data_IF_952634144830
#
_entry.id   IF_952634144830
#
_cell.length_a   1.000
_cell.length_b   1.000
_cell.length_c   1.000
_cell.angle_alpha   90.00
_cell.angle_beta   90.00
_cell.angle_gamma   90.00
#
_symmetry.space_group_name_H-M   'P 1'
#
loop_
_entity.id
_entity.type
_entity.pdbx_description
1 polymer ?
#
# COMPACT_ATOMS: atom_id res chain seq x y z
N UNK A 1 11.17 -25.31 24.82
CA UNK A 1 9.29 -24.21 24.24
C UNK A 1 9.05 -23.08 23.57
N UNK A 2 9.67 -21.57 24.09
CA UNK A 2 9.56 -21.04 23.84
C UNK A 2 10.05 -20.24 22.26
N UNK A 3 11.12 -21.45 22.09
CA UNK A 3 11.77 -21.19 20.87
C UNK A 3 11.01 -21.56 20.09
N UNK A 4 10.12 -22.16 19.75
CA UNK A 4 9.33 -23.24 18.74
C UNK A 4 8.01 -22.23 18.47
N UNK A 5 7.17 -21.55 19.53
CA UNK A 5 6.64 -20.91 19.59
C UNK A 5 6.43 -19.21 18.49
N UNK A 6 7.75 -18.85 18.82
CA UNK A 6 8.25 -17.39 18.53
C UNK A 6 8.84 -18.20 16.93
N UNK A 7 9.05 -19.19 16.28
CA UNK A 7 9.71 -19.44 14.97
C UNK A 7 7.61 -19.78 14.45
N UNK A 8 6.80 -20.37 15.29
CA UNK A 8 5.84 -20.40 14.48
C UNK A 8 4.65 -19.38 14.30
N UNK A 9 5.31 -18.44 15.12
CA UNK A 9 4.64 -17.23 15.06
C UNK A 9 5.24 -16.49 14.06
N UNK A 10 6.35 -16.38 13.58
CA UNK A 10 7.03 -15.89 12.35
C UNK A 10 6.80 -16.45 10.96
N UNK A 11 6.57 -17.94 11.57
CA UNK A 11 5.99 -18.74 9.73
C UNK A 11 4.30 -17.88 9.84
N UNK A 12 3.54 -17.87 11.04
CA UNK A 12 2.50 -17.53 10.84
C UNK A 12 2.21 -16.31 9.84
N UNK A 13 2.96 -14.74 10.32
CA UNK A 13 3.13 -13.59 9.48
C UNK A 13 3.48 -14.12 8.49
N UNK A 14 3.99 -14.91 7.80
CA UNK A 14 5.16 -15.05 6.39
C UNK A 14 3.61 -15.42 5.39
N UNK A 15 3.03 -16.55 6.18
CA UNK A 15 1.56 -17.29 5.20
C UNK A 15 0.73 -15.75 5.34
N UNK A 16 0.38 -14.60 6.25
CA UNK A 16 -0.59 -13.90 6.33
C UNK A 16 -0.16 -12.59 5.02
N UNK A 17 1.26 -12.54 5.53
CA UNK A 17 1.51 -11.83 4.08
C UNK A 17 1.56 -12.24 2.38
N UNK A 18 1.35 -13.53 2.20
CA UNK A 18 1.44 -14.04 1.18
C UNK A 18 0.03 -14.41 0.81
N UNK A 19 -1.03 -14.32 1.83
CA UNK A 19 -2.60 -14.14 1.85
C UNK A 19 -3.19 -12.91 1.11
N UNK A 20 -2.41 -11.85 1.89
CA UNK A 20 -2.83 -10.24 1.50
C UNK A 20 -2.05 -10.02 0.52
N UNK A 21 -1.27 -10.72 -0.29
CA UNK A 21 -0.45 -10.49 -1.83
C UNK A 21 -1.81 -11.04 -2.35
N UNK A 22 -2.14 -11.95 -2.04
CA UNK A 22 -3.52 -12.99 -3.10
C UNK A 22 -4.27 -12.34 -3.10
N UNK A 23 -4.81 -11.68 -2.17
CA UNK A 23 -5.98 -11.40 -2.02
C UNK A 23 -6.43 -9.78 -1.85
N UNK A 24 -5.68 -8.67 -1.65
CA UNK A 24 -5.33 -7.25 -1.93
C UNK A 24 -4.72 -7.21 -3.47
N UNK A 25 -5.62 -7.14 -4.26
CA UNK A 25 -5.14 -7.36 -5.68
C UNK A 25 -4.20 -6.11 -6.26
N UNK A 26 -2.89 -5.62 -5.20
CA UNK A 26 -1.67 -4.74 -5.46
C UNK A 26 -1.15 -5.70 -6.44
N UNK A 27 -0.40 -7.38 -6.20
CA UNK A 27 0.42 -7.57 -6.42
C UNK A 27 -0.05 -9.51 -6.74
N UNK A 28 -0.98 -9.54 -8.17
CA UNK A 28 -1.51 -10.81 -8.27
C UNK A 28 -0.42 -11.96 -8.78
N UNK A 29 -0.02 -13.02 -7.72
CA UNK A 29 1.09 -13.67 -7.45
C UNK A 29 0.81 -14.72 -8.42
N UNK A 30 -0.37 -15.06 -9.73
CA UNK A 30 -0.62 -15.90 -10.62
C UNK A 30 0.86 -16.47 -11.32
N UNK A 31 1.32 -17.61 -11.14
CA UNK A 31 2.46 -17.92 -12.15
C UNK A 31 2.18 -18.16 -13.16
N UNK A 32 2.73 -17.81 -14.12
CA UNK A 32 2.08 -17.67 -15.28
C UNK A 32 2.95 -19.22 -15.64
N UNK A 33 2.91 -20.05 -16.07
CA UNK A 33 3.43 -21.04 -16.97
C UNK A 33 3.73 -20.92 -18.19
N UNK A 34 5.40 -19.80 -18.04
CA UNK A 34 5.90 -18.72 -18.77
C UNK A 34 7.28 -19.39 -18.75
N UNK A 35 7.69 -20.26 -19.71
CA UNK A 35 9.23 -20.84 -19.96
C UNK A 35 10.38 -19.89 -20.25
N UNK A 36 10.06 -18.89 -19.43
CA UNK A 36 11.17 -17.35 -19.83
C UNK A 36 11.23 -16.72 -18.49
N UNK A 37 13.28 -17.61 -17.56
CA UNK A 37 13.20 -17.58 -16.31
C UNK A 37 13.66 -15.62 -16.09
N UNK A 38 13.95 -14.83 -16.73
CA UNK A 38 14.10 -13.72 -16.33
C UNK A 38 12.72 -12.92 -16.37
N UNK A 39 12.07 -13.12 -16.99
CA UNK A 39 10.66 -12.44 -16.51
C UNK A 39 9.93 -12.71 -14.96
N UNK A 40 10.25 -13.91 -14.60
CA UNK A 40 9.59 -14.34 -13.36
C UNK A 40 10.61 -13.98 -12.04
N UNK A 41 11.56 -13.58 -12.26
CA UNK A 41 12.83 -12.83 -11.30
C UNK A 41 12.22 -11.37 -11.52
N UNK A 42 11.98 -10.88 -12.52
CA UNK A 42 11.74 -8.90 -12.36
C UNK A 42 10.16 -8.94 -11.56
N UNK A 43 9.95 -9.81 -11.84
CA UNK A 43 7.94 -9.72 -11.71
C UNK A 43 8.14 -10.61 -10.02
N UNK A 44 9.11 -10.96 -9.11
CA UNK A 44 8.93 -11.86 -7.83
C UNK A 44 9.52 -10.59 -7.45
N UNK A 45 10.90 -9.93 -7.85
CA UNK A 45 11.28 -9.02 -6.98
C UNK A 45 10.03 -7.76 -7.02
N UNK A 46 9.10 -7.12 -7.90
CA UNK A 46 8.44 -6.40 -7.60
C UNK A 46 7.60 -6.47 -6.53
N UNK A 47 6.85 -7.63 -6.43
CA UNK A 47 6.03 -8.20 -5.60
C UNK A 47 6.75 -8.26 -4.28
N UNK A 48 7.96 -9.06 -4.09
CA UNK A 48 8.52 -8.20 -2.92
C UNK A 48 8.92 -7.39 -2.24
N UNK A 49 9.58 -6.07 -3.14
CA UNK A 49 9.25 -4.98 -2.91
C UNK A 49 7.86 -4.21 -2.73
N UNK A 50 6.97 -4.41 -3.45
CA UNK A 50 5.43 -3.87 -2.64
C UNK A 50 5.05 -4.82 -1.64
N UNK A 51 5.15 -5.72 -1.75
CA UNK A 51 5.25 -6.55 0.03
C UNK A 51 5.89 -5.65 0.76
N UNK A 52 6.98 -5.06 0.67
CA UNK A 52 7.85 -4.37 1.56
C UNK A 52 7.14 -2.96 2.26
N UNK A 53 6.75 -2.53 0.98
CA UNK A 53 6.35 -0.94 1.10
C UNK A 53 5.05 -1.56 1.73
N UNK A 54 4.38 -2.00 1.85
CA UNK A 54 3.04 -2.15 2.41
C UNK A 54 3.43 -2.38 3.61
N UNK A 55 4.08 -3.63 4.18
CA UNK A 55 4.29 -3.52 5.57
C UNK A 55 5.31 -1.99 5.82
N UNK A 56 5.92 -1.53 5.34
CA UNK A 56 6.23 -0.01 5.83
C UNK A 56 5.16 0.95 6.35
N UNK A 57 3.97 0.44 5.40
CA UNK A 57 3.08 1.82 5.49
C UNK A 57 2.14 1.85 6.82
N UNK A 58 1.62 0.35 6.30
CA UNK A 58 1.36 -0.31 8.16
C UNK A 58 2.07 -0.10 9.11
N UNK A 59 3.25 -0.83 9.23
CA UNK A 59 4.23 -0.48 10.48
C UNK A 59 4.21 1.42 10.67
N UNK A 60 3.90 2.35 9.94
CA UNK A 60 4.39 4.05 9.64
C UNK A 60 2.91 4.46 10.62
N UNK A 61 1.76 3.60 9.89
CA UNK A 61 0.80 3.93 10.27
C UNK A 61 0.19 3.60 11.76
N UNK A 62 0.27 1.88 12.71
CA UNK A 62 0.40 1.46 13.66
C UNK A 62 1.33 2.16 14.85
N UNK A 63 2.46 3.14 14.39
CA UNK A 63 3.00 4.17 15.48
C UNK A 63 2.37 5.23 15.75
N UNK A 64 1.61 5.44 14.67
CA UNK A 64 0.46 6.65 14.82
C UNK A 64 -0.56 6.73 15.75
N UNK A 65 -0.57 4.93 16.19
CA UNK A 65 -1.78 4.62 17.23
C UNK A 65 -3.28 4.52 15.84
N UNK A 66 -3.12 4.38 14.53
CA UNK A 66 -4.58 4.29 13.82
C UNK A 66 -5.55 3.22 14.14
N UNK A 67 -6.48 3.30 14.07
CA UNK A 67 -7.60 2.49 14.27
C UNK A 67 -7.93 1.68 13.45
N UNK A 68 -7.91 2.11 12.07
CA UNK A 68 -8.57 1.62 10.57
C UNK A 68 -7.47 0.07 10.73
N UNK A 69 -8.55 -1.40 10.05
CA UNK A 69 -8.08 -2.35 9.79
C UNK A 69 -7.20 -1.98 9.03
N UNK A 70 -5.84 -2.82 8.69
CA UNK A 70 -5.33 -3.25 7.38
C UNK A 70 -5.75 -3.37 5.84
N UNK A 71 -6.68 -4.15 5.80
CA UNK A 71 -7.81 -4.07 4.42
C UNK A 71 -8.17 -2.22 3.92
N UNK A 72 -8.93 -1.68 5.36
CA UNK A 72 -9.67 -0.68 5.37
C UNK A 72 -8.26 0.55 4.95
N UNK A 73 -7.83 0.67 5.70
CA UNK A 73 -6.16 1.32 5.20
C UNK A 73 -6.01 1.76 3.46
N UNK A 74 -6.17 0.65 2.72
CA UNK A 74 -5.86 0.27 1.65
C UNK A 74 -7.18 0.51 1.15
N UNK A 75 -8.15 0.12 0.81
CA UNK A 75 -9.22 0.81 0.33
C UNK A 75 -10.02 2.25 0.41
N UNK A 76 -9.38 2.66 1.45
CA UNK A 76 -9.59 4.49 1.80
C UNK A 76 -8.52 4.84 0.75
N UNK A 77 -7.29 4.12 0.74
CA UNK A 77 -6.20 4.83 0.16
C UNK A 77 -6.55 5.17 -1.00
N UNK A 78 -6.82 3.99 -1.76
CA UNK A 78 -7.27 3.74 -3.16
C UNK A 78 -8.73 4.91 -3.35
N UNK A 79 -9.40 5.38 -3.18
CA UNK A 79 -10.31 6.16 -3.11
C UNK A 79 -10.21 7.66 -2.94
N UNK A 80 -8.96 7.68 -2.15
CA UNK A 80 -8.53 9.48 -2.88
C UNK A 80 -7.86 9.79 -3.94
N UNK A 81 -9.07 10.35 -4.50
CA UNK A 81 -8.59 11.02 -6.42
C UNK A 81 -7.51 12.38 -6.34
N UNK A 82 -6.69 12.34 -7.11
CA UNK A 82 -6.39 13.49 -7.71
C UNK A 82 -7.33 14.10 -9.02
N UNK A 83 -7.61 15.50 -9.09
CA UNK A 83 -7.75 16.27 -10.31
C UNK A 83 -7.42 17.10 -10.82
N UNK A 84 -6.86 17.12 -11.53
CA UNK A 84 -6.17 18.50 -12.91
C UNK A 84 -7.58 19.25 -12.88
N UNK A 85 -7.38 20.36 -12.83
CA UNK A 85 -8.13 21.75 -12.73
C UNK A 85 -7.52 22.79 -13.30
N UNK A 86 -8.47 22.97 -14.44
CA UNK A 86 -7.55 24.34 -15.47
C UNK A 86 -8.65 25.30 -15.01
N UNK A 87 -8.42 26.37 -14.55
CA UNK A 87 -9.47 27.44 -14.79
C UNK A 87 -9.31 28.38 -15.51
N UNK A 88 -9.59 28.41 -16.95
CA UNK A 88 -9.32 29.70 -17.56
C UNK A 88 -7.81 29.28 -18.33
N UNK A 89 -6.98 30.71 -18.45
CA UNK A 89 -5.75 30.78 -18.56
C UNK A 89 -4.78 30.42 -17.48
N UNK A 90 -4.99 30.02 -16.12
CA UNK A 90 -4.17 29.58 -15.22
C UNK A 90 -3.66 28.20 -15.60
N UNK A 91 -2.13 27.79 -14.86
CA UNK A 91 -1.95 26.71 -15.14
C UNK A 91 -2.41 25.86 -14.91
N UNK A 92 -2.94 24.64 -15.46
CA UNK A 92 -3.35 23.36 -14.70
C UNK A 92 -3.34 23.00 -13.07
N UNK A 93 -3.70 23.20 -12.36
CA UNK A 93 -3.68 23.06 -11.07
C UNK A 93 -4.02 21.46 -10.22
N UNK A 94 -3.07 20.38 -9.69
CA UNK A 94 -3.60 19.16 -9.15
C UNK A 94 -4.27 19.96 -7.73
N UNK A 95 -5.28 19.14 -7.25
CA UNK A 95 -6.19 19.17 -6.60
C UNK A 95 -6.80 17.72 -5.85
N UNK A 96 -6.94 17.55 -4.72
CA UNK A 96 -7.60 16.40 -4.05
C UNK A 96 -8.77 16.77 -4.60
N UNK A 97 -9.60 15.73 -4.41
CA UNK A 97 -11.29 15.20 -4.52
C UNK A 97 -11.51 15.56 -3.14
N UNK A 98 -12.66 15.74 -2.81
CA UNK A 98 -13.47 15.89 -1.19
C UNK A 98 -13.40 14.68 -0.75
N UNK A 99 -12.08 14.44 0.49
CA UNK A 99 -11.73 13.16 0.90
C UNK A 99 -12.52 12.88 2.26
N UNK A 100 -13.29 12.14 2.75
CA UNK A 100 -13.63 11.84 3.36
C UNK A 100 -12.64 11.75 5.16
N UNK A 101 -13.40 11.60 6.36
CA UNK A 101 -13.12 11.78 6.87
C UNK A 101 -11.88 10.72 7.92
N UNK A 102 -12.29 9.40 7.02
CA UNK A 102 -11.14 8.68 7.48
C UNK A 102 -9.45 8.68 6.79
N UNK A 103 -10.10 9.31 4.89
CA UNK A 103 -9.11 9.84 4.38
C UNK A 103 -8.46 10.68 4.59
N UNK A 104 -8.73 11.88 5.28
CA UNK A 104 -7.96 12.88 5.96
C UNK A 104 -7.28 12.42 7.03
N UNK A 105 -7.78 11.51 7.56
CA UNK A 105 -6.84 10.88 9.03
C UNK A 105 -5.47 10.52 8.22
N UNK A 106 -5.91 9.51 7.24
CA UNK A 106 -4.32 8.83 6.71
C UNK A 106 -3.95 9.57 6.00
N UNK A 107 -4.43 10.70 5.15
CA UNK A 107 -3.52 11.44 4.82
C UNK A 107 -2.77 11.84 5.55
N UNK A 108 -3.15 12.64 6.50
CA UNK A 108 -2.24 13.57 7.26
C UNK A 108 -0.89 12.54 7.93
N UNK A 109 -1.45 11.50 8.30
CA UNK A 109 -1.00 10.28 9.33
C UNK A 109 0.69 10.17 8.29
N UNK A 110 0.21 9.70 6.98
CA UNK A 110 1.14 9.31 6.22
C UNK A 110 1.85 10.70 5.57
N UNK A 111 1.72 12.03 5.83
CA UNK A 111 2.72 13.19 5.72
C UNK A 111 2.23 13.69 4.00
N UNK A 112 1.30 13.08 3.68
CA UNK A 112 0.95 13.02 1.86
C UNK A 112 0.37 14.60 1.39
N UNK A 113 0.60 15.63 2.52
CA UNK A 113 -0.18 17.04 2.19
C UNK A 113 1.15 17.92 1.34
N UNK A 114 2.65 16.74 1.56
CA UNK A 114 3.32 18.13 0.92
C UNK A 114 3.67 17.50 -1.01
N UNK A 115 3.18 16.27 -1.05
CA UNK A 115 3.40 15.55 -2.50
C UNK A 115 2.89 16.65 -3.39
N UNK A 116 1.45 16.81 -3.28
CA UNK A 116 1.56 18.05 -4.40
C UNK A 116 1.83 19.20 -4.36
N UNK A 117 2.97 19.81 -4.03
CA UNK A 117 3.47 21.11 -3.04
C UNK A 117 4.55 20.93 -4.38
N UNK A 118 5.33 19.71 -4.29
CA UNK A 118 6.45 19.87 -4.70
C UNK A 118 6.31 19.14 -6.34
N UNK A 119 5.43 18.86 -7.21
CA UNK A 119 5.13 18.43 -8.19
C UNK A 119 4.47 19.80 -9.14
#
# INVERSE_FOLDING_TARGET
MLKIVKTYNQKDFVEKDFMWVKGLMIISMKPFFLRKDKRIKVHSFLCVMGLVFYRLLLWKLKKQEEMLSETRVIEELEKIRVVLVKSGDEEPQFMFETMGLDQMRLFTALGLETVLKDS
#
